data_IF_196177616671
#
_entry.id   IF_196177616671
#
_cell.length_a   1.000
_cell.length_b   1.000
_cell.length_c   1.000
_cell.angle_alpha   90.00
_cell.angle_beta   90.00
_cell.angle_gamma   90.00
#
_symmetry.space_group_name_H-M   'P 1'
#
loop_
_entity.id
_entity.type
_entity.pdbx_description
1 polymer ?
#
# COMPACT_ATOMS: atom_id res chain seq x y z
N UNK A 1 -3.42 0.43 3.93
CA UNK A 1 -2.18 -0.72 4.59
C UNK A 1 -2.64 -0.53 6.52
N UNK A 2 -2.02 -1.62 7.07
CA UNK A 2 -2.21 -1.68 8.80
C UNK A 2 -1.38 -0.59 9.26
N UNK A 3 -1.52 0.16 10.32
CA UNK A 3 -0.05 0.69 11.18
C UNK A 3 0.23 -0.65 12.24
N UNK A 4 1.46 -0.95 12.03
CA UNK A 4 2.40 -1.88 13.07
C UNK A 4 1.94 -1.60 14.42
N UNK A 5 1.46 -2.00 15.24
CA UNK A 5 1.00 -1.35 16.68
C UNK A 5 0.99 -2.89 17.25
N UNK A 6 2.06 -3.68 17.57
CA UNK A 6 2.12 -4.66 18.63
C UNK A 6 1.36 -4.24 19.81
N UNK A 7 0.16 -5.44 20.31
CA UNK A 7 -0.53 -5.07 21.60
C UNK A 7 -1.55 -3.98 21.72
N UNK A 8 -2.05 -3.64 20.73
CA UNK A 8 -2.99 -2.94 21.11
C UNK A 8 -4.31 -3.43 20.77
N UNK A 9 -5.36 -3.29 21.37
CA UNK A 9 -6.29 -3.84 20.99
C UNK A 9 -6.99 -3.41 19.93
N UNK A 10 -7.52 -4.50 19.06
CA UNK A 10 -8.47 -4.17 18.00
C UNK A 10 -9.45 -3.79 17.84
N UNK A 11 -9.97 -2.79 16.97
CA UNK A 11 -10.65 -1.95 16.64
C UNK A 11 -12.20 -2.96 16.84
N UNK A 12 -12.92 -2.29 16.61
CA UNK A 12 -14.52 -3.07 16.58
C UNK A 12 -15.23 -2.90 15.37
N UNK A 13 -14.44 -2.58 14.13
CA UNK A 13 -14.66 -2.58 13.01
C UNK A 13 -13.65 -3.01 11.74
N UNK A 14 -14.25 -3.81 10.88
CA UNK A 14 -13.03 -4.20 9.50
C UNK A 14 -12.52 -3.27 8.81
N UNK A 15 -11.04 -3.16 8.80
CA UNK A 15 -10.56 -2.04 7.86
C UNK A 15 -11.34 -2.39 6.04
N UNK A 16 -11.06 -3.33 5.84
CA UNK A 16 -11.67 -3.68 4.46
C UNK A 16 -13.24 -2.57 4.51
N UNK A 17 -13.84 -2.27 5.01
CA UNK A 17 -14.85 -1.48 5.14
C UNK A 17 -14.49 -0.11 5.11
N UNK A 18 -13.70 0.18 5.12
CA UNK A 18 -13.16 1.62 4.64
C UNK A 18 -12.96 1.53 3.17
N UNK A 19 -12.59 0.73 2.22
CA UNK A 19 -12.48 0.18 1.01
C UNK A 19 -13.66 0.07 0.09
N UNK A 20 -14.03 -0.77 1.02
CA UNK A 20 -15.81 -1.05 0.12
C UNK A 20 -16.69 0.51 0.44
N UNK A 21 -16.83 1.26 1.79
CA UNK A 21 -17.61 2.02 1.68
C UNK A 21 -17.23 3.48 0.96
N UNK A 22 -16.28 3.36 1.00
CA UNK A 22 -15.55 4.48 0.04
C UNK A 22 -15.94 4.38 -0.91
N UNK A 23 -16.18 3.39 -2.29
CA UNK A 23 -16.41 2.96 -3.55
C UNK A 23 -17.57 2.99 -4.01
N UNK A 24 -18.63 2.81 -2.85
CA UNK A 24 -19.55 2.99 -2.93
C UNK A 24 -20.75 4.24 -2.26
N UNK A 25 -19.98 5.07 -1.77
CA UNK A 25 -20.68 6.06 -1.05
C UNK A 25 -21.02 6.92 -2.43
N UNK A 26 -19.67 6.93 -3.12
CA UNK A 26 -19.84 8.64 -4.50
C UNK A 26 -19.19 9.52 -3.73
N UNK A 27 -18.86 9.57 -2.82
CA UNK A 27 -18.22 10.87 -1.86
C UNK A 27 -16.48 11.61 -2.67
N UNK A 28 -16.05 12.26 -2.34
CA UNK A 28 -14.93 13.20 -3.13
C UNK A 28 -14.22 12.06 -1.91
N UNK A 29 -12.81 11.75 -2.15
CA UNK A 29 -12.23 11.10 -1.21
C UNK A 29 -12.03 12.28 0.00
N UNK A 30 -12.10 13.67 -0.03
CA UNK A 30 -11.42 14.24 1.19
C UNK A 30 -12.65 14.06 2.03
N UNK A 31 -13.28 14.47 1.55
CA UNK A 31 -15.04 14.18 2.28
C UNK A 31 -15.10 12.86 2.74
N UNK A 32 -15.05 11.98 2.27
CA UNK A 32 -15.57 10.82 3.01
C UNK A 32 -14.04 10.25 4.01
N UNK A 33 -12.64 11.12 3.65
CA UNK A 33 -11.61 10.73 5.14
C UNK A 33 -12.25 11.64 6.03
N UNK A 34 -12.73 12.89 5.83
CA UNK A 34 -13.32 13.91 7.47
C UNK A 34 -13.92 13.28 8.05
N UNK A 35 -14.91 12.23 7.63
CA UNK A 35 -16.72 11.42 8.00
C UNK A 35 -15.78 10.20 8.90
N UNK A 36 -15.02 9.46 8.39
CA UNK A 36 -14.21 8.31 8.82
C UNK A 36 -14.10 8.89 10.81
N UNK A 37 -15.24 7.54 11.45
CA UNK A 37 -14.97 7.87 12.93
C UNK A 37 -13.61 6.25 12.97
N UNK A 38 -12.71 7.35 12.60
CA UNK A 38 -11.07 6.33 13.29
C UNK A 38 -10.59 5.64 14.41
N UNK A 39 -11.55 6.10 15.79
CA UNK A 39 -11.18 5.32 16.74
C UNK A 39 -12.07 3.75 16.87
N UNK A 40 -12.77 3.47 15.69
CA UNK A 40 -13.28 2.35 16.13
C UNK A 40 -12.46 1.46 14.85
N UNK A 41 -11.49 1.60 14.38
CA UNK A 41 -10.65 0.93 13.45
C UNK A 41 -9.20 0.45 14.52
N UNK A 42 -8.80 -0.38 14.42
CA UNK A 42 -7.68 -0.77 14.23
C UNK A 42 -6.86 0.09 13.23
N UNK A 43 -5.31 0.53 13.99
CA UNK A 43 -4.47 1.04 13.33
C UNK A 43 -4.64 0.94 11.68
N UNK A 44 -4.50 2.03 10.82
CA UNK A 44 -4.66 2.09 9.36
C UNK A 44 -4.07 3.49 8.28
N UNK A 45 -3.56 3.08 7.93
CA UNK A 45 -3.35 4.06 6.52
C UNK A 45 -4.51 3.60 5.32
N UNK A 46 -4.91 4.66 4.82
CA UNK A 46 -5.69 5.13 3.78
C UNK A 46 -5.77 5.68 2.89
N UNK A 47 -5.48 5.79 1.68
CA UNK A 47 -5.33 6.02 0.38
C UNK A 47 -6.55 6.26 -0.33
N UNK A 48 -7.21 7.32 -0.53
CA UNK A 48 -8.20 7.43 -1.30
C UNK A 48 -8.37 8.25 -2.77
N UNK A 49 -8.39 8.52 -3.97
CA UNK A 49 -8.30 9.22 -4.84
C UNK A 49 -9.37 8.89 -5.82
N UNK A 50 -9.68 9.99 -6.87
CA UNK A 50 -10.31 10.04 -7.89
C UNK A 50 -9.64 11.20 -8.69
N UNK A 51 -10.21 11.43 -10.06
CA UNK A 51 -9.37 12.28 -11.03
C UNK A 51 -9.18 13.83 -10.89
N UNK A 52 -9.51 14.00 -9.29
CA UNK A 52 -9.07 15.99 -8.99
C UNK A 52 -7.86 15.30 -7.65
N UNK A 53 -8.17 14.65 -7.19
CA UNK A 53 -7.50 14.20 -5.58
C UNK A 53 -6.67 13.27 -5.19
N UNK A 54 -5.56 12.64 -4.98
CA UNK A 54 -5.28 12.21 -3.78
C UNK A 54 -5.20 12.13 -2.24
N UNK A 55 -5.58 11.47 -1.76
CA UNK A 55 -6.19 11.73 -0.17
C UNK A 55 -5.37 10.42 0.50
N UNK A 56 -4.38 10.86 1.21
CA UNK A 56 -4.25 9.98 2.70
C UNK A 56 -4.33 10.76 4.19
N UNK A 57 -4.94 9.47 4.69
CA UNK A 57 -5.24 9.11 5.91
C UNK A 57 -4.90 8.42 6.91
N UNK A 58 -4.20 8.13 8.31
CA UNK A 58 -4.27 7.47 9.26
C UNK A 58 -4.63 7.71 10.33
N UNK A 59 -5.61 6.73 10.74
CA UNK A 59 -6.33 7.25 12.57
C UNK A 59 -5.39 7.17 13.55
N UNK A 60 -3.95 6.93 13.31
CA UNK A 60 -2.92 7.19 13.98
C UNK A 60 -1.70 8.50 14.14
N UNK A 61 -2.20 9.17 12.95
CA UNK A 61 -1.16 10.41 12.57
C UNK A 61 -1.96 11.40 12.04
N UNK A 62 -2.53 12.32 12.85
CA UNK A 62 -3.25 13.68 11.87
C UNK A 62 -4.79 13.56 11.54
N UNK A 63 -4.85 14.00 10.62
CA UNK A 63 -5.96 14.57 10.18
C UNK A 63 -5.90 14.32 8.63
N UNK A 64 -6.93 14.13 7.56
CA UNK A 64 -7.09 13.98 6.23
C UNK A 64 -6.26 15.10 5.63
N UNK A 65 -5.34 14.76 5.09
CA UNK A 65 -4.97 15.59 3.60
C UNK A 65 -4.94 14.86 2.49
N UNK A 66 -4.81 16.17 1.55
CA UNK A 66 -4.76 16.44 0.41
C UNK A 66 -3.16 16.18 -0.01
N UNK A 67 -3.14 15.30 -0.81
CA UNK A 67 -1.03 14.89 -1.73
C UNK A 67 -0.83 15.97 -2.44
N UNK A 68 -0.06 17.02 -2.75
CA UNK A 68 0.56 17.63 -4.24
C UNK A 68 1.08 16.42 -5.13
N UNK A 69 1.05 16.98 -6.23
CA UNK A 69 1.48 16.03 -6.74
C UNK A 69 3.48 15.49 -6.81
N UNK A 70 3.22 13.52 -6.65
CA UNK A 70 4.75 13.41 -6.20
C UNK A 70 4.60 11.85 -6.01
N UNK A 71 5.54 11.82 -5.73
CA UNK A 71 5.63 10.25 -5.46
C UNK A 71 5.76 10.01 -3.71
N UNK A 72 5.07 9.08 -3.65
CA UNK A 72 4.65 9.03 -2.08
C UNK A 72 5.13 6.86 -2.04
N UNK A 73 5.04 7.23 -0.55
CA UNK A 73 5.07 5.47 -0.25
C UNK A 73 4.57 5.58 1.09
N UNK A 74 3.88 4.30 1.21
CA UNK A 74 3.26 3.90 2.71
C UNK A 74 3.50 2.14 2.58
N UNK A 75 3.96 1.92 4.22
CA UNK A 75 3.92 0.96 4.41
C UNK A 75 3.44 0.87 5.88
N UNK A 76 4.02 0.08 6.98
CA UNK A 76 2.92 -0.64 7.99
C UNK A 76 3.20 0.55 9.32
N UNK A 77 3.61 1.99 8.79
CA UNK A 77 3.71 3.04 9.58
C UNK A 77 3.03 4.40 8.45
N UNK A 78 3.49 5.62 8.75
CA UNK A 78 2.92 6.48 8.67
C UNK A 78 3.56 6.72 6.48
N UNK A 79 3.08 7.52 6.02
CA UNK A 79 3.12 8.38 4.80
C UNK A 79 4.89 8.32 4.44
N UNK A 80 5.33 8.00 3.86
CA UNK A 80 6.99 8.29 3.44
C UNK A 80 8.13 8.02 4.83
N UNK A 81 7.34 7.52 5.47
CA UNK A 81 8.91 6.50 6.76
C UNK A 81 9.55 5.89 6.12
N UNK A 82 10.80 6.42 6.30
CA UNK A 82 12.43 6.09 5.36
C UNK A 82 12.48 4.53 5.91
N UNK A 83 11.67 3.66 5.89
CA UNK A 83 11.99 2.37 6.05
C UNK A 83 12.82 2.11 4.74
N UNK A 84 14.04 0.63 4.85
CA UNK A 84 14.36 0.26 3.99
C UNK A 84 13.71 0.19 2.92
N UNK A 85 12.73 -0.73 2.65
CA UNK A 85 11.80 -1.53 1.46
C UNK A 85 11.42 0.23 0.65
N UNK A 86 10.82 0.80 1.87
CA UNK A 86 10.21 2.17 1.10
C UNK A 86 11.03 3.26 0.85
N UNK A 87 12.30 3.04 1.16
CA UNK A 87 13.37 4.10 0.07
C UNK A 87 13.62 3.32 -1.29
N UNK A 88 13.52 1.81 -1.01
CA UNK A 88 14.25 1.01 -2.42
C UNK A 88 13.37 1.25 -3.68
N UNK A 89 11.92 1.35 -2.85
CA UNK A 89 10.89 0.82 -3.89
C UNK A 89 10.19 2.61 -4.32
N UNK A 90 10.50 3.71 -3.78
CA UNK A 90 10.16 5.03 -4.47
C UNK A 90 11.63 5.21 -5.45
N UNK A 91 12.69 4.83 -5.21
CA UNK A 91 13.79 4.89 -6.18
C UNK A 91 13.60 4.23 -7.38
N UNK A 92 13.11 3.02 -6.94
CA UNK A 92 13.18 2.77 -8.14
C UNK A 92 11.94 2.81 -9.40
N UNK A 93 10.70 3.21 -8.37
CA UNK A 93 10.02 3.54 -8.89
C UNK A 93 9.71 5.03 -9.65
N UNK A 94 10.80 5.96 -9.15
CA UNK A 94 11.40 7.05 -10.22
C UNK A 94 11.89 6.59 -11.00
N UNK A 95 12.36 5.79 -11.17
CA UNK A 95 13.42 5.52 -12.37
C UNK A 95 12.50 4.74 -13.51
N UNK A 96 11.56 3.79 -13.09
CA UNK A 96 10.38 3.30 -14.02
C UNK A 96 9.69 4.19 -14.24
N UNK A 97 9.17 5.44 -13.88
CA UNK A 97 8.35 6.50 -14.37
C UNK A 97 8.88 7.39 -15.73
N UNK A 98 10.44 7.18 -15.23
CA UNK A 98 11.01 7.77 -16.72
C UNK A 98 11.01 6.87 -17.38
N UNK A 99 11.13 5.56 -17.83
CA UNK A 99 10.67 4.68 -18.85
C UNK A 99 9.54 4.10 -19.45
N UNK A 100 8.81 4.89 -19.96
CA UNK A 100 7.74 4.23 -20.28
C UNK A 100 7.53 2.91 -21.41
N UNK A 101 6.54 2.35 -21.57
CA UNK A 101 5.85 1.59 -20.25
C UNK A 101 6.23 1.15 -19.07
N UNK A 102 5.64 1.53 -17.94
CA UNK A 102 6.00 1.70 -16.78
C UNK A 102 5.51 0.21 -16.24
N UNK A 103 4.56 -0.29 -16.67
CA UNK A 103 3.57 -1.52 -16.00
C UNK A 103 4.44 -2.75 -15.87
N UNK A 104 5.72 -3.28 -16.44
CA UNK A 104 6.36 -4.32 -16.10
C UNK A 104 7.48 -4.14 -15.19
N UNK A 105 7.70 -2.93 -14.90
CA UNK A 105 9.09 -2.27 -14.06
C UNK A 105 8.28 -2.20 -12.85
N UNK A 106 7.07 -2.04 -12.90
CA UNK A 106 5.92 -1.99 -11.44
C UNK A 106 6.09 -3.12 -11.04
N UNK A 107 5.89 -4.37 -11.57
CA UNK A 107 5.75 -5.76 -11.69
C UNK A 107 7.23 -6.03 -10.87
N UNK A 108 8.28 -5.63 -11.83
CA UNK A 108 9.72 -5.93 -11.22
C UNK A 108 9.90 -5.39 -9.76
N UNK A 109 9.61 -4.37 -9.24
CA UNK A 109 9.54 -3.66 -8.25
C UNK A 109 8.79 -4.49 -6.79
N UNK A 110 7.86 -5.02 -7.50
CA UNK A 110 6.43 -5.40 -6.44
C UNK A 110 7.11 -6.72 -6.49
N UNK A 111 8.20 -7.55 -6.93
CA UNK A 111 8.58 -8.72 -6.79
C UNK A 111 10.04 -8.56 -5.96
N UNK A 112 10.54 -7.63 -5.59
CA UNK A 112 12.30 -7.58 -4.47
C UNK A 112 11.94 -8.28 -3.43
N UNK A 113 12.39 -9.49 -2.96
CA UNK A 113 12.93 -9.95 -2.02
C UNK A 113 14.00 -9.27 -1.19
N UNK A 114 14.65 -8.64 -1.60
CA UNK A 114 15.98 -8.20 -0.85
C UNK A 114 15.36 -7.70 0.77
N UNK A 115 16.32 -8.65 1.50
CA UNK A 115 15.97 -8.09 3.02
C UNK A 115 17.34 -6.79 3.45
N UNK A 116 16.16 -6.22 4.45
CA UNK A 116 17.54 -5.10 4.63
C UNK A 116 18.27 -5.57 5.65
N UNK A 117 19.61 -4.92 5.93
CA UNK A 117 20.82 -5.35 7.14
C UNK A 117 19.95 -4.86 8.53
N UNK A 118 20.63 -6.23 9.33
CA UNK A 118 20.04 -5.70 11.05
C UNK A 118 19.97 -4.06 11.36
N UNK A 119 21.35 -3.49 10.63
CA UNK A 119 21.06 -2.10 11.09
C UNK A 119 20.28 -1.04 10.92
N UNK A 120 19.25 -1.61 9.84
CA UNK A 120 18.43 -0.32 9.03
C UNK A 120 17.42 -0.80 9.44
N UNK A 121 17.14 -2.15 9.86
CA UNK A 121 15.72 -2.68 10.39
C UNK A 121 15.09 -1.55 11.27
N UNK A 122 13.43 -1.41 11.11
CA UNK A 122 12.89 -0.55 12.90
C UNK A 122 12.75 -1.23 13.17
N UNK A 123 12.47 -0.85 14.63
CA UNK A 123 12.38 -1.31 15.75
C UNK A 123 10.72 -1.07 16.08
N UNK A 124 10.00 -2.28 15.56
CA UNK A 124 8.02 -2.29 15.74
C UNK A 124 7.44 -2.91 16.83
N UNK A 125 8.24 -3.62 17.51
CA UNK A 125 7.83 -4.04 18.62
C UNK A 125 7.62 -5.95 18.46
N UNK A 126 8.00 -6.55 17.13
CA UNK A 126 8.15 -7.67 16.54
C UNK A 126 9.12 -8.33 16.38
N UNK A 127 10.13 -9.31 16.58
CA UNK A 127 11.19 -10.25 16.84
C UNK A 127 11.79 -9.89 15.85
N UNK A 128 13.27 -9.71 15.90
CA UNK A 128 14.46 -9.71 15.03
C UNK A 128 14.35 -10.18 14.16
N UNK A 129 13.57 -11.83 14.05
CA UNK A 129 13.27 -12.48 12.27
C UNK A 129 12.60 -11.92 11.83
N UNK A 130 11.54 -11.57 12.69
CA UNK A 130 9.80 -10.93 11.83
C UNK A 130 10.48 -9.59 11.15
N UNK A 131 11.28 -8.45 11.66
CA UNK A 131 11.37 -7.24 11.20
C UNK A 131 12.74 -7.80 10.27
N UNK A 132 12.94 -8.64 9.86
CA UNK A 132 13.71 -9.26 8.63
C UNK A 132 13.07 -9.66 7.45
N UNK A 133 12.28 -10.53 7.66
CA UNK A 133 11.27 -10.81 6.93
C UNK A 133 10.36 -10.10 6.53
N UNK A 134 9.91 -8.95 7.21
CA UNK A 134 8.45 -8.10 6.69
C UNK A 134 9.63 -6.97 6.45
N UNK A 135 11.32 -6.61 6.19
CA UNK A 135 11.43 -5.82 5.53
C UNK A 135 11.84 -5.80 3.89
N UNK A 136 11.75 -7.02 3.20
CA UNK A 136 11.48 -7.26 1.74
C UNK A 136 10.54 -6.31 1.55
N UNK A 137 10.19 -6.06 0.10
CA UNK A 137 9.14 -5.37 -0.49
C UNK A 137 7.95 -6.93 -0.71
N UNK A 138 8.30 -7.87 -1.30
CA UNK A 138 8.12 -9.24 -1.49
C UNK A 138 8.30 -10.38 -0.45
N UNK A 139 7.07 -10.35 0.55
CA UNK A 139 7.70 -11.11 1.30
C UNK A 139 7.87 -12.95 1.49
N UNK A 140 8.17 -13.10 1.52
CA UNK A 140 8.36 -15.23 1.20
C UNK A 140 8.90 -15.86 2.57
N UNK A 141 8.01 -16.51 3.37
CA UNK A 141 8.16 -17.33 4.34
C UNK A 141 7.48 -18.79 4.16
N UNK A 142 7.46 -19.56 5.34
CA UNK A 142 6.71 -20.71 5.26
C UNK A 142 5.79 -20.54 5.52
N UNK A 143 5.05 -20.16 6.42
CA UNK A 143 3.77 -19.53 7.11
C UNK A 143 3.32 -18.13 6.67
N UNK A 144 3.96 -17.15 6.23
CA UNK A 144 3.55 -15.55 5.71
C UNK A 144 4.58 -15.38 4.98
N UNK A 145 3.67 -14.89 4.08
CA UNK A 145 4.00 -13.99 2.41
C UNK A 145 3.12 -13.45 1.77
N UNK A 146 3.80 -12.40 0.80
CA UNK A 146 2.92 -12.22 -0.13
C UNK A 146 1.91 -12.91 -1.19
N UNK A 147 0.85 -12.26 -1.18
CA UNK A 147 -0.24 -13.28 -1.83
C UNK A 147 -0.30 -12.49 -3.22
N UNK A 148 -0.83 -11.38 -3.22
CA UNK A 148 -1.14 -10.64 -4.68
C UNK A 148 -0.41 -9.24 -4.54
N UNK A 149 0.53 -8.82 -6.04
CA UNK A 149 0.61 -7.68 -6.29
C UNK A 149 -0.57 -6.75 -7.19
N UNK A 150 -0.28 -5.65 -7.04
CA UNK A 150 -1.56 -5.02 -7.99
C UNK A 150 -0.97 -3.62 -8.61
N UNK A 151 -1.27 -3.07 -9.62
CA UNK A 151 -0.81 -1.81 -10.00
C UNK A 151 -2.12 -1.56 -10.65
N UNK A 152 -2.21 -0.24 -10.09
CA UNK A 152 -3.34 0.69 -10.97
C UNK A 152 -2.64 1.71 -11.15
N UNK A 153 -3.48 2.41 -12.42
CA UNK A 153 -3.35 3.46 -12.81
C UNK A 153 -4.90 4.32 -13.32
N UNK A 154 -4.93 5.38 -13.23
CA UNK A 154 -6.14 6.42 -13.33
C UNK A 154 -5.53 7.49 -14.46
N UNK A 155 -6.04 7.66 -15.94
CA UNK A 155 -5.51 8.68 -16.92
C UNK A 155 -6.53 9.85 -16.45
N UNK A 156 -5.76 10.81 -16.55
CA UNK A 156 -6.53 12.29 -16.84
C UNK A 156 -7.62 12.62 -17.21
N UNK A 157 -7.79 11.36 -18.33
CA UNK A 157 -9.13 10.97 -18.69
C UNK A 157 -10.76 10.87 -18.32
N UNK A 158 -9.64 9.86 -16.73
CA UNK A 158 -10.52 9.11 -15.91
C UNK A 158 -10.56 8.05 -16.27
N UNK A 159 -9.90 7.37 -17.48
CA UNK A 159 -9.69 5.74 -17.72
C UNK A 159 -9.48 5.46 -16.49
N UNK A 160 -9.46 4.28 -15.98
CA UNK A 160 -8.61 3.37 -14.98
C UNK A 160 -8.14 1.95 -15.22
N UNK A 161 -7.43 1.68 -14.94
CA UNK A 161 -6.84 -0.24 -15.50
C UNK A 161 -5.85 -0.39 -13.68
N UNK A 162 -6.52 -1.81 -13.21
CA UNK A 162 -6.07 -2.65 -12.33
C UNK A 162 -5.78 -3.47 -12.61
N UNK A 163 -4.21 -4.38 -12.92
CA UNK A 163 -3.52 -5.28 -12.94
C UNK A 163 -3.39 -6.04 -11.82
N UNK A 164 -3.46 -7.19 -11.36
CA UNK A 164 -3.48 -8.17 -10.05
C UNK A 164 -2.70 -8.97 -10.54
N UNK A 165 -1.62 -9.88 -9.73
CA UNK A 165 -0.89 -10.91 -9.92
C UNK A 165 -0.71 -11.45 -8.29
N UNK A 166 -1.63 -12.77 -8.30
CA UNK A 166 -1.80 -13.83 -7.37
C UNK A 166 -0.20 -14.38 -7.43
N UNK A 167 -0.11 -14.40 -5.88
CA UNK A 167 1.33 -15.48 -5.41
C UNK A 167 0.46 -16.97 -4.86
N UNK A 168 1.03 -18.26 -4.87
CA UNK A 168 1.34 -19.49 -4.25
C UNK A 168 2.05 -19.08 -2.75
N UNK A 169 2.07 -19.95 -1.85
CA UNK A 169 2.59 -20.10 -0.68
C UNK A 169 4.02 -20.20 -0.79
N UNK A 170 4.73 -21.02 -1.73
CA UNK A 170 6.16 -20.98 -2.36
C UNK A 170 6.67 -19.65 -3.33
N UNK A 171 5.74 -18.99 -3.05
CA UNK A 171 6.22 -17.65 -3.90
C UNK A 171 6.01 -17.86 -5.86
N UNK A 172 5.23 -18.86 -5.85
CA UNK A 172 4.90 -18.96 -7.86
C UNK A 172 4.35 -17.92 -8.19
N UNK A 173 4.39 -17.72 -9.03
CA UNK A 173 2.87 -17.31 -9.94
C UNK A 173 1.59 -17.99 -10.15
N UNK A 174 0.56 -16.93 -9.35
CA UNK A 174 -1.05 -17.79 -9.74
C UNK A 174 -1.54 -17.32 -11.08
N UNK A 175 -2.96 -16.64 -10.65
CA UNK A 175 -3.46 -16.37 -11.58
C UNK A 175 -3.35 -14.38 -12.06
N UNK A 176 -3.38 -14.10 -13.18
CA UNK A 176 -3.43 -12.38 -13.37
C UNK A 176 -4.80 -12.04 -14.03
N UNK A 177 -5.64 -11.12 -13.01
CA UNK A 177 -6.56 -10.33 -13.33
C UNK A 177 -6.02 -9.15 -13.86
N UNK A 178 -6.75 -8.48 -14.80
CA UNK A 178 -7.06 -7.41 -15.43
C UNK A 178 -8.56 -6.83 -15.18
N UNK A 179 -8.54 -5.62 -15.06
CA UNK A 179 -9.82 -4.69 -14.52
C UNK A 179 -9.30 -3.24 -15.96
N UNK A 180 -10.48 -2.95 -16.50
CA UNK A 180 -9.83 -2.07 -17.17
C UNK A 180 -11.33 -1.16 -17.49
N UNK A 181 -11.53 -0.03 -16.94
CA UNK A 181 -12.55 0.94 -17.42
C UNK A 181 -12.88 1.39 -19.15
N UNK A 182 -11.70 1.14 -19.32
CA UNK A 182 -11.55 1.65 -21.17
C UNK A 182 -12.32 0.13 -21.96
N UNK A 183 -13.32 0.78 -23.15
CA UNK A 183 -14.16 -0.07 -23.93
C UNK A 183 -12.78 -0.73 -25.16
#
# INVERSE_FOLDING_TARGET
TNVREPGVAKGNRSRGLLVSDYLLCGSAPLHYCRKLEGGDYSGFNFLAADTTALVYYSNRNGSPEVLPPGIYGVSNHFLDTPWPKLTAAKAAFTEALAALPIRDDCFALLADRAIAPDTRLPATGVSLEWERRLSAIFVLSPDYGTRTSSVAWITASGEALLEERNFFPDGSRGQTSLISTAE
#
